data_IF_785632996222
#
_entry.id   IF_785632996222
#
_cell.length_a   1.000
_cell.length_b   1.000
_cell.length_c   1.000
_cell.angle_alpha   90.00
_cell.angle_beta   90.00
_cell.angle_gamma   90.00
#
_symmetry.space_group_name_H-M   'P 1'
#
loop_
_entity.id
_entity.type
_entity.pdbx_description
1 polymer ?
#
# COMPACT_ATOMS: atom_id res chain seq x y z
N UNK A 1 0.72 -17.45 5.18
CA UNK A 1 -0.07 -16.33 5.79
C UNK A 1 -1.10 -15.26 5.37
N UNK A 2 -1.28 -14.91 5.98
CA UNK A 2 -2.75 -14.11 6.19
C UNK A 2 -2.59 -13.27 5.37
N UNK A 3 -4.04 -13.33 4.36
CA UNK A 3 -4.05 -11.84 3.28
C UNK A 3 -4.04 -10.57 3.84
N UNK A 4 -4.89 -10.66 4.76
CA UNK A 4 -5.15 -8.89 5.42
C UNK A 4 -3.50 -8.57 6.13
N UNK A 5 -2.83 -9.60 6.66
CA UNK A 5 -1.23 -9.12 7.63
C UNK A 5 -0.69 -9.04 7.07
N UNK A 6 -0.38 -9.30 5.14
CA UNK A 6 0.91 -9.15 4.35
C UNK A 6 0.29 -7.33 3.48
N UNK A 7 -0.85 -7.26 3.31
CA UNK A 7 -1.71 -5.92 3.00
C UNK A 7 -1.04 -4.89 4.14
N UNK A 8 -1.72 -5.31 5.57
CA UNK A 8 -1.14 -4.40 6.97
C UNK A 8 0.21 -3.95 7.12
N UNK A 9 1.04 -4.92 6.44
CA UNK A 9 2.58 -4.79 6.43
C UNK A 9 3.22 -3.86 4.79
N UNK A 10 2.32 -4.08 4.34
CA UNK A 10 2.36 -3.64 2.62
C UNK A 10 2.26 -1.71 3.13
N UNK A 11 1.25 -1.11 3.85
CA UNK A 11 0.80 -0.49 4.39
C UNK A 11 1.84 0.50 5.07
N UNK A 12 2.94 0.16 6.48
CA UNK A 12 3.55 0.17 7.43
C UNK A 12 4.42 0.60 6.13
N UNK A 13 5.37 -0.35 5.45
CA UNK A 13 6.14 -0.39 4.71
C UNK A 13 6.06 1.27 4.02
N UNK A 14 5.05 1.56 3.38
CA UNK A 14 4.67 3.00 2.15
C UNK A 14 4.48 4.01 3.57
N UNK A 15 4.10 3.56 4.16
CA UNK A 15 4.50 4.80 5.24
C UNK A 15 5.88 5.09 5.96
N UNK A 16 6.52 3.88 6.12
CA UNK A 16 8.28 3.95 6.63
C UNK A 16 9.04 4.79 5.31
N UNK A 17 8.75 4.39 3.95
CA UNK A 17 8.99 4.52 3.14
C UNK A 17 9.25 6.64 2.35
N UNK A 18 7.78 6.71 2.73
CA UNK A 18 7.40 8.43 2.34
C UNK A 18 7.93 8.96 3.60
N UNK A 19 8.34 8.57 5.08
CA UNK A 19 9.13 9.15 5.86
C UNK A 19 10.68 8.97 5.51
N UNK A 20 11.02 8.69 5.15
CA UNK A 20 12.62 7.95 4.43
C UNK A 20 13.10 7.27 6.31
N UNK A 21 12.27 6.42 6.57
CA UNK A 21 12.43 5.82 7.88
C UNK A 21 12.76 3.97 7.90
N UNK A 22 12.87 3.72 6.28
CA UNK A 22 12.73 2.17 6.46
C UNK A 22 14.52 1.90 6.37
N UNK A 23 14.51 0.69 6.74
CA UNK A 23 15.57 -0.38 6.85
C UNK A 23 15.85 -0.78 5.03
N UNK A 24 17.21 -1.33 5.34
CA UNK A 24 17.46 -1.44 3.30
C UNK A 24 16.63 -2.65 3.19
N UNK A 25 16.38 -3.96 4.15
CA UNK A 25 15.15 -5.37 4.13
C UNK A 25 13.51 -4.73 3.69
N UNK A 26 13.86 -3.94 4.33
CA UNK A 26 12.38 -2.96 4.02
C UNK A 26 11.96 -2.18 2.92
N UNK A 27 13.03 -1.78 2.16
CA UNK A 27 13.19 -0.68 1.16
C UNK A 27 13.02 -2.01 -0.18
N UNK A 28 13.95 -3.14 0.11
CA UNK A 28 14.11 -4.11 -0.94
C UNK A 28 11.98 -4.89 -0.96
N UNK A 29 11.61 -4.92 -0.38
CA UNK A 29 10.45 -5.59 0.60
C UNK A 29 9.42 -5.02 -0.23
N UNK A 30 9.14 -3.49 0.07
CA UNK A 30 8.53 -2.72 -0.88
C UNK A 30 8.88 -2.19 -2.01
N UNK A 31 9.95 -2.44 -2.75
CA UNK A 31 10.38 -2.36 -3.99
C UNK A 31 10.51 -3.40 -4.39
N UNK A 32 10.47 -4.95 -4.37
CA UNK A 32 9.61 -6.34 -4.97
C UNK A 32 8.62 -6.54 -5.26
N UNK A 33 7.36 -5.89 -4.08
CA UNK A 33 6.31 -5.73 -4.26
C UNK A 33 5.92 -4.58 -5.57
N UNK A 34 6.33 -3.76 -5.62
CA UNK A 34 6.17 -2.33 -6.35
C UNK A 34 6.50 -2.99 -8.12
N UNK A 35 7.85 -3.63 -8.23
CA UNK A 35 8.76 -4.20 -8.97
C UNK A 35 7.43 -5.27 -9.61
N UNK A 36 6.58 -5.71 -8.92
CA UNK A 36 5.98 -7.15 -9.36
C UNK A 36 4.43 -6.64 -9.93
N UNK A 37 4.67 -5.51 -9.59
CA UNK A 37 3.70 -4.89 -9.79
C UNK A 37 3.50 -3.84 -11.78
N UNK A 38 4.96 -2.93 -11.61
CA UNK A 38 5.23 -1.78 -12.58
C UNK A 38 6.14 -2.33 -13.16
N UNK A 39 6.82 -3.56 -13.03
CA UNK A 39 7.98 -3.83 -13.43
C UNK A 39 9.08 -2.80 -13.81
N UNK A 40 8.78 -1.88 -12.80
CA UNK A 40 10.32 -1.19 -12.69
C UNK A 40 10.72 -0.62 -11.12
N UNK A 41 11.86 -0.22 -10.86
CA UNK A 41 12.92 -0.61 -9.39
C UNK A 41 11.79 0.88 -8.89
N UNK A 42 11.41 0.90 -7.58
CA UNK A 42 11.09 1.29 -6.54
C UNK A 42 11.70 2.97 -6.36
N UNK A 43 11.34 4.03 -6.83
CA UNK A 43 12.40 5.28 -6.90
C UNK A 43 12.50 5.86 -4.95
N UNK A 44 13.13 6.84 -5.06
CA UNK A 44 12.74 7.60 -4.00
C UNK A 44 11.73 7.82 -3.98
N UNK A 45 10.99 8.58 -2.58
CA UNK A 45 9.54 8.80 -2.39
C UNK A 45 9.98 10.49 -2.63
N UNK A 46 9.67 10.58 -4.45
CA UNK A 46 9.13 11.91 -5.00
C UNK A 46 7.66 11.30 -5.18
N UNK A 47 6.54 12.91 -5.57
CA UNK A 47 5.41 13.22 -5.36
C UNK A 47 5.16 11.77 -6.21
N UNK A 48 5.49 11.75 -7.73
CA UNK A 48 5.27 11.18 -8.51
C UNK A 48 4.87 9.22 -8.16
N UNK A 49 5.93 8.93 -7.94
CA UNK A 49 6.47 7.54 -6.92
C UNK A 49 5.44 7.22 -5.82
N UNK A 50 5.41 7.89 -5.00
CA UNK A 50 4.06 7.91 -3.78
C UNK A 50 3.15 7.73 -4.53
N UNK A 51 2.35 8.84 -5.11
CA UNK A 51 1.17 8.58 -5.63
C UNK A 51 0.65 7.43 -6.19
N UNK A 52 1.42 6.62 -6.85
CA UNK A 52 1.68 5.67 -7.61
C UNK A 52 1.34 4.30 -6.48
N UNK A 53 2.42 4.26 -6.00
CA UNK A 53 2.44 2.99 -4.69
C UNK A 53 1.09 3.04 -4.21
N UNK A 54 0.83 4.30 -3.74
CA UNK A 54 -1.14 4.84 -2.97
C UNK A 54 -2.20 4.36 -3.57
N UNK A 55 -2.07 4.17 -5.15
CA UNK A 55 -2.96 4.19 -6.52
C UNK A 55 -2.50 2.19 -6.14
N UNK A 56 -1.51 1.93 -6.18
CA UNK A 56 -1.55 0.53 -6.08
C UNK A 56 -1.93 -0.40 -4.90
N UNK A 57 -1.59 0.02 -3.86
CA UNK A 57 -1.68 -0.38 -2.63
C UNK A 57 -3.36 -0.23 -1.86
N UNK A 58 -4.04 0.97 -2.45
CA UNK A 58 -5.50 1.15 -3.14
C UNK A 58 -6.22 -0.38 -4.13
N UNK A 59 -6.29 -0.33 -4.76
CA UNK A 59 -6.50 -1.55 -5.70
C UNK A 59 -6.29 -2.61 -5.78
N UNK A 60 -5.58 -3.50 -4.65
CA UNK A 60 -5.09 -4.55 -3.94
C UNK A 60 -5.96 -4.20 -2.69
N UNK A 61 -6.15 -3.91 -2.21
CA UNK A 61 -7.31 -3.46 -0.88
C UNK A 61 -8.92 -3.65 -1.58
N UNK A 62 -9.11 -2.64 -2.04
CA UNK A 62 -10.28 -2.91 -3.06
C UNK A 62 -10.66 -3.87 -4.15
N UNK A 63 -9.55 -4.64 -4.09
CA UNK A 63 -10.01 -6.04 -4.87
C UNK A 63 -10.67 -7.34 -3.71
N UNK A 64 -9.91 -7.33 -2.50
CA UNK A 64 -9.90 -7.54 -1.54
C UNK A 64 -11.20 -7.17 -0.56
N UNK A 65 -11.83 -6.12 -0.61
CA UNK A 65 -13.05 -5.44 -0.30
C UNK A 65 -13.91 -5.82 -0.71
N UNK A 66 -14.84 -7.02 0.31
CA UNK A 66 -16.11 -7.29 -0.17
C UNK A 66 -16.94 -6.60 0.87
N UNK A 67 -17.63 -5.59 -0.13
CA UNK A 67 -18.54 -4.70 0.84
C UNK A 67 -19.41 -5.42 1.80
N UNK A 68 -19.86 -5.27 3.11
CA UNK A 68 -20.94 -5.67 3.51
C UNK A 68 -22.39 -5.76 3.05
N UNK A 69 -23.22 -6.16 2.52
CA UNK A 69 -23.92 -5.53 1.62
C UNK A 69 -24.78 -5.35 3.07
N UNK A 70 -25.45 -5.54 4.05
CA UNK A 70 -25.97 -5.39 5.55
C UNK A 70 -25.13 -4.11 6.47
N UNK A 71 -23.78 -3.77 5.97
CA UNK A 71 -23.32 -2.65 6.38
C UNK A 71 -23.45 -1.18 5.82
N UNK A 72 -24.50 -0.88 5.77
CA UNK A 72 -24.77 0.25 5.55
C UNK A 72 -23.75 1.43 5.14
N UNK A 73 -22.82 1.57 6.52
CA UNK A 73 -21.93 2.78 6.74
C UNK A 73 -20.01 2.12 7.13
N UNK A 74 -19.75 0.80 6.62
CA UNK A 74 -18.33 1.11 6.68
C UNK A 74 -17.77 1.61 5.59
N UNK A 75 -17.29 2.99 5.73
CA UNK A 75 -15.97 3.67 4.83
C UNK A 75 -14.84 2.46 5.07
N UNK A 76 -14.27 2.29 4.01
CA UNK A 76 -12.86 1.75 4.22
C UNK A 76 -12.17 2.43 5.23
N UNK A 77 -11.01 1.77 5.28
CA UNK A 77 -10.11 2.21 6.66
C UNK A 77 -9.23 2.69 5.89
N UNK A 78 -8.99 2.98 4.56
CA UNK A 78 -8.27 3.76 3.77
C UNK A 78 -8.92 5.36 3.41
N UNK A 79 -10.25 5.54 3.76
CA UNK A 79 -11.13 6.31 3.50
C UNK A 79 -10.16 8.23 3.96
N UNK A 80 -9.48 7.98 5.04
CA UNK A 80 -8.55 8.61 5.83
C UNK A 80 -7.42 9.19 5.09
N UNK A 81 -6.79 8.69 4.24
CA UNK A 81 -5.79 8.58 3.63
C UNK A 81 -6.21 9.88 2.43
N UNK A 82 -6.71 10.33 1.99
CA UNK A 82 -7.73 11.46 1.43
C UNK A 82 -7.74 13.12 1.97
N UNK A 83 -6.81 13.03 3.04
CA UNK A 83 -7.09 14.26 3.71
C UNK A 83 -5.90 15.12 4.19
#
# INVERSE_FOLDING_TARGET
MNQAAQNQRLVELTQRWMMGMMSKEEYQELNLWFRSLEDRELGGPDFVTVELVELRLHQRLMKEYKPNPDAENIRPPWDSLNR
#
